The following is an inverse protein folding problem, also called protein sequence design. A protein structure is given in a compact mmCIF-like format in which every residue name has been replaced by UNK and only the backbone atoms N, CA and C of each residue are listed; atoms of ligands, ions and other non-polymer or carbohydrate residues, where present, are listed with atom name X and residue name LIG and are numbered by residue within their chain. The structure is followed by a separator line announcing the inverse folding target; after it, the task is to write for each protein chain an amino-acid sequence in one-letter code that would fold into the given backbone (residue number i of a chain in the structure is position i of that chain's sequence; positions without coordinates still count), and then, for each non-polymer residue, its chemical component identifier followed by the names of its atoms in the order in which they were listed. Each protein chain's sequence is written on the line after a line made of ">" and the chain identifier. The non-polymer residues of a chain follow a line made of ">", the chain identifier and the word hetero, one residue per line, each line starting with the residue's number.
data_IF_898683462962
#
_entry.id   IF_898683462962
#
_cell.length_a   1.000
_cell.length_b   1.000
_cell.length_c   1.000
_cell.angle_alpha   90.00
_cell.angle_beta   90.00
_cell.angle_gamma   90.00
#
_symmetry.space_group_name_H-M   'P 1'
#
loop_
_entity.id
_entity.type
_entity.pdbx_description
1 polymer ?
#
# COMPACT_ATOMS: atom_id res chain seq x y z
N UNK A 1 -13.04 13.70 -34.14
CA UNK A 1 -12.50 12.46 -33.17
C UNK A 1 -10.59 12.44 -33.13
N UNK A 2 -10.55 12.72 -31.88
CA UNK A 2 -9.21 12.63 -31.24
C UNK A 2 -9.01 12.75 -29.10
N UNK A 3 -9.73 11.65 -28.75
CA UNK A 3 -9.91 11.59 -27.62
C UNK A 3 -9.10 10.36 -27.11
N UNK A 4 -7.64 10.29 -27.24
CA UNK A 4 -6.11 9.94 -26.78
C UNK A 4 -5.58 10.69 -25.43
N UNK A 5 -5.51 11.47 -24.84
CA UNK A 5 -4.82 11.99 -23.92
C UNK A 5 -5.50 12.13 -22.61
N UNK A 6 -6.24 11.12 -22.35
CA UNK A 6 -6.35 11.04 -21.14
C UNK A 6 -5.87 10.02 -20.14
N UNK A 7 -5.41 10.15 -18.97
CA UNK A 7 -5.14 9.21 -18.06
C UNK A 7 -4.24 7.83 -17.80
N UNK A 8 -2.65 8.51 -18.72
CA UNK A 8 -1.84 7.51 -18.61
C UNK A 8 -0.53 7.96 -17.68
N UNK A 9 -0.67 8.84 -17.21
CA UNK A 9 0.49 9.60 -16.54
C UNK A 9 1.11 10.92 -15.19
N UNK A 10 0.07 10.35 -14.73
CA UNK A 10 -0.18 10.54 -13.11
C UNK A 10 0.61 9.33 -12.81
N UNK A 11 1.91 9.65 -12.32
CA UNK A 11 2.70 9.14 -11.40
C UNK A 11 2.21 9.94 -10.64
N UNK A 12 1.37 9.46 -9.26
CA UNK A 12 1.35 9.54 -7.87
C UNK A 12 2.11 9.45 -7.03
N UNK A 13 3.04 10.34 -6.57
CA UNK A 13 4.11 10.50 -5.64
C UNK A 13 3.59 9.46 -4.71
N UNK A 14 2.40 9.03 -4.13
CA UNK A 14 1.59 7.77 -3.24
C UNK A 14 1.32 6.66 -3.93
N UNK A 15 1.26 6.65 -4.95
CA UNK A 15 1.04 4.99 -5.45
C UNK A 15 1.52 3.99 -5.19
N UNK A 16 2.93 3.73 -4.62
CA UNK A 16 3.66 2.50 -3.49
C UNK A 16 2.88 2.71 -2.88
N UNK A 17 2.16 3.69 -1.73
CA UNK A 17 1.67 3.60 -0.26
C UNK A 17 0.46 3.60 -0.62
N UNK A 18 -0.47 3.67 -1.68
CA UNK A 18 -1.35 2.88 -1.68
C UNK A 18 -1.72 1.29 -2.28
N UNK A 19 -0.65 1.01 -2.80
CA UNK A 19 -0.52 -0.02 -3.29
C UNK A 19 -0.42 -1.06 -1.95
N UNK A 20 0.67 -0.36 -1.34
CA UNK A 20 1.27 -1.16 -0.23
C UNK A 20 0.06 -1.58 0.96
N UNK A 21 -0.72 -0.31 1.18
CA UNK A 21 -2.13 0.03 1.90
C UNK A 21 -3.11 -1.34 1.40
N UNK A 22 -3.52 -1.52 0.31
CA UNK A 22 -4.56 -2.20 -0.66
C UNK A 22 -3.75 -3.95 0.12
N UNK A 23 -2.70 -4.33 -0.18
CA UNK A 23 -2.03 -5.49 -0.01
C UNK A 23 -2.31 -5.91 1.92
N UNK A 24 -2.16 -5.15 2.57
CA UNK A 24 -1.88 -5.14 3.79
C UNK A 24 -3.50 -5.56 4.16
N UNK A 25 -4.31 -4.51 3.53
CA UNK A 25 -6.39 -4.81 3.53
C UNK A 25 -6.23 -6.73 3.00
N UNK A 26 -6.03 -6.70 1.92
CA UNK A 26 -6.02 -7.49 1.33
C UNK A 26 -5.65 -9.15 1.68
N UNK A 27 -4.46 -9.19 2.52
CA UNK A 27 -3.79 -10.11 3.72
C UNK A 27 -5.09 -10.22 4.77
N UNK A 28 -5.17 -8.98 5.22
CA UNK A 28 -6.24 -8.81 6.71
C UNK A 28 -7.69 -9.47 6.38
N UNK A 29 -7.93 -9.30 5.14
CA UNK A 29 -9.14 -10.10 5.18
C UNK A 29 -9.08 -11.37 4.30
N UNK A 30 -7.85 -12.11 3.86
CA UNK A 30 -7.54 -13.66 3.42
C UNK A 30 -8.11 -14.63 4.69
N UNK A 31 -9.31 -15.32 4.26
CA UNK A 31 -9.24 -16.62 4.74
C UNK A 31 -8.49 -17.71 5.70
N UNK A 32 -7.01 -17.13 4.99
CA UNK A 32 -5.78 -18.06 5.61
C UNK A 32 -5.42 -17.30 6.97
N UNK A 33 -5.88 -16.12 7.25
CA UNK A 33 -4.59 -14.94 8.61
C UNK A 33 -6.06 -15.17 9.45
N UNK A 34 -7.20 -15.46 9.07
CA UNK A 34 -8.22 -16.20 10.49
C UNK A 34 -7.56 -17.42 11.30
N UNK A 35 -6.59 -17.61 10.45
CA UNK A 35 -6.08 -19.21 11.34
C UNK A 35 -4.42 -19.09 12.16
N UNK A 36 -4.08 -17.62 11.80
CA UNK A 36 -2.86 -16.87 12.33
C UNK A 36 -2.69 -16.50 14.08
N UNK A 37 -2.26 -16.72 14.91
CA UNK A 37 -2.30 -16.25 16.27
C UNK A 37 -2.71 -14.72 16.14
N UNK A 38 -2.78 -14.44 17.00
CA UNK A 38 -2.98 -12.55 17.56
C UNK A 38 -1.63 -11.96 17.32
N UNK A 39 -0.33 -12.20 17.90
CA UNK A 39 0.95 -12.20 17.64
C UNK A 39 1.45 -12.40 16.25
N UNK A 40 1.30 -13.37 15.09
CA UNK A 40 1.39 -13.29 13.87
C UNK A 40 0.91 -12.11 13.29
N UNK A 41 -0.48 -11.93 13.55
CA UNK A 41 -1.27 -10.60 12.81
C UNK A 41 -0.53 -9.27 13.05
N UNK A 42 -0.25 -9.38 14.53
CA UNK A 42 0.10 -8.03 15.64
C UNK A 42 1.54 -7.92 14.41
N UNK A 43 2.53 -8.78 14.86
CA UNK A 43 3.57 -8.90 13.67
C UNK A 43 3.72 -8.77 12.22
N UNK A 44 2.85 -9.04 11.64
CA UNK A 44 2.50 -8.33 10.06
C UNK A 44 2.12 -7.14 9.88
N UNK A 45 1.31 -6.27 10.62
CA UNK A 45 0.77 -5.02 10.76
C UNK A 45 1.85 -4.75 11.31
N UNK A 46 2.70 -4.59 12.09
CA UNK A 46 3.92 -3.73 12.54
C UNK A 46 4.80 -3.64 11.42
N UNK A 47 5.24 -4.65 10.56
CA UNK A 47 6.25 -5.01 9.78
C UNK A 47 5.86 -4.47 8.30
N UNK A 48 4.33 -4.64 7.92
CA UNK A 48 4.24 -4.16 6.79
C UNK A 48 3.70 -2.51 7.21
N UNK A 49 3.27 -2.11 8.14
CA UNK A 49 2.58 -0.79 8.40
C UNK A 49 4.07 0.42 8.54
N UNK A 50 5.07 -0.30 8.95
CA UNK A 50 6.19 0.39 9.02
C UNK A 50 6.66 0.59 7.57
N UNK A 51 6.35 -0.38 6.77
CA UNK A 51 6.99 -0.40 5.03
C UNK A 51 5.60 0.70 4.36
N UNK A 52 4.30 0.94 5.06
CA UNK A 52 3.52 1.70 4.83
C UNK A 52 3.93 3.40 4.58
N UNK A 53 4.69 3.18 6.44
CA UNK A 53 5.10 4.33 6.69
C UNK A 53 6.36 5.22 5.87
N UNK A 54 6.99 4.15 5.31
CA UNK A 54 8.30 4.42 4.42
C UNK A 54 7.96 4.57 3.16
N UNK A 55 7.08 4.07 2.37
CA UNK A 55 6.65 4.81 1.48
C UNK A 55 5.73 5.99 1.02
N UNK A 56 5.25 6.09 2.16
CA UNK A 56 4.50 7.58 2.65
C UNK A 56 5.73 8.76 2.93
N UNK A 57 6.61 8.40 3.23
CA UNK A 57 8.33 9.09 3.68
C UNK A 57 8.63 9.60 2.44
N UNK A 58 8.70 8.26 1.85
CA UNK A 58 9.51 8.37 0.02
C UNK A 58 8.54 9.45 -0.82
N UNK A 59 7.09 9.20 -1.10
CA UNK A 59 6.43 10.10 -1.51
C UNK A 59 6.44 11.75 -1.38
N UNK A 60 6.36 11.93 0.41
CA UNK A 60 6.84 12.88 0.38
C UNK A 60 8.19 13.50 -0.12
N UNK A 61 9.08 13.19 -0.01
CA UNK A 61 9.97 13.59 -0.45
C UNK A 61 9.94 13.66 -1.97
N UNK A 62 9.50 12.73 -2.68
CA UNK A 62 9.58 12.72 -4.18
C UNK A 62 8.32 14.15 -4.62
N UNK A 63 7.11 14.62 -3.78
CA UNK A 63 7.15 15.80 -4.31
C UNK A 63 7.83 17.26 -3.85
N UNK A 64 8.86 16.90 -3.34
CA UNK A 64 9.83 18.35 -2.77
C UNK A 64 11.42 18.37 -3.50
#
# INVERSE_FOLDING_TARGET
>A
MKLAYSNSLEFSFFSEAKLKFERIISHLEDKQVKKESHGEVEAYIDTEGTELLRCLLQGFLDIK
#
